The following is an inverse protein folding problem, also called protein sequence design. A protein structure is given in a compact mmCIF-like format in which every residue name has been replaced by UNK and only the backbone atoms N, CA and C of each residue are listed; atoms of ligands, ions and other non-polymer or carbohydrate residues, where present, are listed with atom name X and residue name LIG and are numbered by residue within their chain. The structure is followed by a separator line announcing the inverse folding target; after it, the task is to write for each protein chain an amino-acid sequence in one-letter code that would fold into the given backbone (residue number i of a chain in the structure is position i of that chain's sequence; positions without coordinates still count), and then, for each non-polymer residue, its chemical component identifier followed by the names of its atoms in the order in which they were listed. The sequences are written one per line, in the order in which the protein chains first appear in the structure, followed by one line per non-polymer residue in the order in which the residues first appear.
data_IF_324379063993
#
_entry.id   IF_324379063993
#
_cell.length_a   1.000
_cell.length_b   1.000
_cell.length_c   1.000
_cell.angle_alpha   90.00
_cell.angle_beta   90.00
_cell.angle_gamma   90.00
#
_symmetry.space_group_name_H-M   'P 1'
#
loop_
_entity.id
_entity.type
_entity.pdbx_description
1 polymer ?
#
# COMPACT_ATOMS: atom_id res chain seq x y z
N UNK A 1 5.23 16.43 6.27
CA UNK A 1 3.96 15.36 5.68
C UNK A 1 3.72 14.87 4.64
N UNK A 2 5.63 14.53 3.81
CA UNK A 2 6.04 14.03 2.78
C UNK A 2 6.47 13.11 2.80
N UNK A 3 6.04 11.76 3.52
CA UNK A 3 6.30 10.45 3.18
C UNK A 3 5.55 9.74 2.53
N UNK A 4 4.48 10.18 1.64
CA UNK A 4 3.89 9.13 1.13
C UNK A 4 4.75 8.14 0.64
N UNK A 5 4.60 6.47 1.34
CA UNK A 5 5.11 6.11 1.93
C UNK A 5 5.46 5.30 0.05
N UNK A 6 7.19 4.83 0.03
CA UNK A 6 7.81 4.43 -0.95
C UNK A 6 6.89 3.77 -2.00
N UNK A 7 5.89 2.90 -1.39
CA UNK A 7 5.47 2.10 -1.87
C UNK A 7 4.02 2.10 -2.66
N UNK A 8 3.73 3.32 -2.69
CA UNK A 8 2.78 4.28 -3.47
C UNK A 8 3.48 4.88 -4.57
N UNK A 9 4.54 4.91 -4.95
CA UNK A 9 5.36 5.21 -5.81
C UNK A 9 5.47 4.38 -6.30
N UNK A 10 5.72 2.68 -6.20
CA UNK A 10 5.75 1.80 -7.23
C UNK A 10 4.12 1.48 -7.39
N UNK A 11 3.27 1.43 -6.82
CA UNK A 11 1.81 1.58 -7.35
C UNK A 11 1.88 2.11 -8.57
N UNK A 12 2.18 3.56 -8.15
CA UNK A 12 1.84 5.13 -9.32
C UNK A 12 2.86 4.29 -10.65
N UNK A 13 3.54 3.62 -10.85
CA UNK A 13 4.68 3.58 -11.69
C UNK A 13 3.91 2.32 -12.79
N UNK A 14 3.07 1.39 -12.00
CA UNK A 14 2.34 -0.22 -12.41
C UNK A 14 0.81 0.25 -11.87
N UNK A 15 0.00 0.40 -13.31
CA UNK A 15 -1.46 0.19 -13.17
C UNK A 15 -2.03 -1.25 -12.71
N UNK A 16 -0.88 -2.43 -13.11
CA UNK A 16 -1.55 -3.52 -13.10
C UNK A 16 -1.26 -3.77 -11.06
N UNK A 17 -0.12 -3.17 -10.71
CA UNK A 17 -0.64 -2.89 -8.97
C UNK A 17 -1.60 -2.26 -8.75
N UNK A 18 -1.51 -1.42 -9.05
CA UNK A 18 -2.97 -0.28 -8.69
C UNK A 18 -4.29 -1.26 -8.99
N UNK A 19 -4.55 -1.90 -9.51
CA UNK A 19 -5.67 -2.42 -10.03
C UNK A 19 -5.80 -3.58 -8.82
N UNK A 20 -4.22 -4.66 -9.04
CA UNK A 20 -4.25 -5.70 -8.07
C UNK A 20 -4.69 -5.28 -6.71
N UNK A 21 -4.36 -4.17 -6.38
CA UNK A 21 -4.07 -3.61 -4.87
C UNK A 21 -5.85 -3.21 -4.72
N UNK A 22 -6.41 -3.01 -5.71
CA UNK A 22 -7.77 -2.11 -5.55
C UNK A 22 -9.07 -3.00 -5.88
N UNK A 23 -8.36 -4.32 -6.59
CA UNK A 23 -9.30 -5.35 -6.54
C UNK A 23 -9.33 -6.56 -5.50
N UNK A 24 -8.11 -6.73 -4.90
CA UNK A 24 -8.00 -7.55 -3.39
C UNK A 24 -8.64 -7.04 -2.54
N UNK A 25 -8.83 -5.31 -2.31
CA UNK A 25 -9.51 -4.64 -1.02
C UNK A 25 -11.06 -5.36 -1.55
N UNK A 26 -11.25 -5.46 -2.89
CA UNK A 26 -12.59 -5.24 -3.26
C UNK A 26 -13.53 -7.15 -3.07
N UNK A 27 -12.73 -7.66 -3.64
CA UNK A 27 -12.72 -9.35 -3.75
C UNK A 27 -11.92 -10.16 -2.61
N UNK A 28 -11.37 -9.57 -1.69
CA UNK A 28 -10.59 -10.36 -0.71
C UNK A 28 -9.81 -11.54 -1.39
N UNK A 29 -8.99 -11.48 -2.17
CA UNK A 29 -8.41 -11.73 -2.72
C UNK A 29 -7.22 -13.15 -2.25
N UNK A 30 -6.08 -12.29 -1.65
CA UNK A 30 -5.22 -12.52 -1.15
C UNK A 30 -4.92 -11.62 0.05
N UNK A 31 -4.72 -12.58 1.00
CA UNK A 31 -4.55 -12.00 2.41
C UNK A 31 -3.36 -11.49 3.13
N UNK A 32 -2.42 -11.25 1.63
CA UNK A 32 -0.73 -10.53 1.92
C UNK A 32 -0.31 -9.97 0.27
N UNK A 33 -0.04 -9.17 0.37
CA UNK A 33 0.39 -8.48 -0.91
C UNK A 33 1.69 -7.46 -1.08
N UNK A 34 2.78 -8.68 -1.31
CA UNK A 34 4.30 -8.00 -1.73
C UNK A 34 4.41 -6.83 -2.53
N UNK A 35 4.79 -5.04 -2.52
CA UNK A 35 5.54 -4.54 -3.55
C UNK A 35 6.73 -4.15 -2.94
N UNK A 36 7.45 -3.89 -3.89
CA UNK A 36 8.89 -3.90 -3.66
C UNK A 36 9.69 -4.23 -2.75
N UNK A 37 9.79 -3.39 -1.67
CA UNK A 37 10.56 -3.62 -0.22
C UNK A 37 9.42 -3.92 0.76
N UNK A 38 7.92 -3.39 -0.01
CA UNK A 38 6.60 -3.63 1.47
C UNK A 38 5.89 -4.52 1.34
N UNK A 39 5.68 -5.17 2.60
CA UNK A 39 4.48 -6.53 2.77
C UNK A 39 3.53 -5.26 3.18
N UNK A 40 2.16 -5.29 2.57
CA UNK A 40 0.89 -5.18 2.83
C UNK A 40 -0.22 -6.47 3.39
N UNK A 41 -0.50 -6.64 4.50
CA UNK A 41 -1.12 -7.21 5.28
C UNK A 41 -2.56 -7.04 5.43
N UNK A 42 -3.99 -8.01 5.00
CA UNK A 42 -5.17 -7.22 4.60
C UNK A 42 -5.90 -7.83 5.35
N UNK A 43 -6.74 -7.15 6.94
CA UNK A 43 -7.37 -7.60 7.50
C UNK A 43 -8.83 -7.33 6.58
N UNK A 44 -9.52 -8.57 6.29
CA UNK A 44 -11.20 -8.07 5.28
C UNK A 44 -12.14 -7.68 6.39
N UNK A 45 -11.63 -8.51 7.77
CA UNK A 45 -12.81 -8.25 8.37
C UNK A 45 -13.06 -7.01 9.50
N UNK A 46 -11.79 -6.45 9.23
CA UNK A 46 -11.44 -4.98 10.10
C UNK A 46 -11.63 -4.23 9.04
N UNK A 47 -11.35 -4.43 7.76
CA UNK A 47 -11.34 -3.72 6.56
C UNK A 47 -10.05 -2.40 6.51
N UNK A 48 -8.87 -3.07 7.10
CA UNK A 48 -7.58 -2.48 7.45
C UNK A 48 -6.52 -3.32 6.61
N UNK A 49 -5.78 -2.73 6.00
CA UNK A 49 -4.30 -2.88 5.63
C UNK A 49 -3.15 -2.60 6.14
N UNK A 50 -2.57 -3.48 7.21
CA UNK A 50 -1.48 -3.22 8.16
C UNK A 50 0.10 -3.63 6.82
N UNK A 51 0.86 -2.39 6.36
CA UNK A 51 1.76 -1.77 5.91
C UNK A 51 2.94 -2.05 6.12
N UNK A 52 3.94 -3.01 6.26
CA UNK A 52 5.65 -2.98 6.78
C UNK A 52 6.52 -3.00 5.67
N UNK A 53 7.92 -2.44 5.95
CA UNK A 53 8.62 -2.48 5.37
C UNK A 53 9.90 -3.90 5.47
N UNK A 54 10.07 -4.77 4.11
CA UNK A 54 11.10 -6.12 4.79
C UNK A 54 12.11 -5.59 4.35
N UNK A 55 12.59 -4.54 4.10
CA UNK A 55 14.62 -4.34 3.88
C UNK A 55 14.64 -3.79 4.68
N UNK A 56 15.75 -4.11 6.00
CA UNK A 56 16.29 -3.72 6.47
C UNK A 56 17.45 -2.46 6.25
N UNK A 57 18.02 -2.60 4.73
CA UNK A 57 18.77 -1.81 4.68
C UNK A 57 18.09 -0.22 4.22
N UNK A 58 16.33 -0.46 3.77
CA UNK A 58 15.63 0.91 3.13
C UNK A 58 15.46 1.69 4.51
N UNK A 59 15.66 3.07 4.49
CA UNK A 59 15.72 3.81 4.70
C UNK A 59 14.60 4.49 6.15
N UNK A 60 13.43 3.61 5.38
CA UNK A 60 12.08 3.54 6.39
C UNK A 60 12.18 2.57 6.76
N UNK A 61 12.95 1.34 7.00
CA UNK A 61 13.00 0.18 7.79
C UNK A 61 12.67 0.59 9.38
N UNK A 62 13.65 1.53 10.33
CA UNK A 62 13.29 1.77 11.46
C UNK A 62 12.44 3.28 11.51
N UNK A 63 12.00 3.96 10.55
CA UNK A 63 11.50 4.93 10.99
C UNK A 63 9.53 4.73 10.42
N UNK A 64 9.94 3.66 9.69
CA UNK A 64 8.32 2.99 9.31
C UNK A 64 7.69 1.90 10.45
N UNK A 65 7.01 2.11 11.78
CA UNK A 65 6.54 1.38 12.26
C UNK A 65 4.78 1.00 11.39
N UNK A 66 4.99 0.04 11.96
CA UNK A 66 3.65 -0.49 10.79
C UNK A 66 2.45 0.06 10.75
N UNK A 67 2.48 0.67 9.40
CA UNK A 67 1.29 1.28 9.33
C UNK A 67 -0.65 0.90 8.86
N UNK A 68 -1.07 1.13 9.70
CA UNK A 68 -2.16 0.30 9.41
C UNK A 68 -2.81 1.54 8.87
N UNK A 69 -3.44 0.99 7.83
CA UNK A 69 -4.70 2.08 6.99
C UNK A 69 -5.84 1.86 6.13
N UNK A 70 -7.13 1.84 7.06
CA UNK A 70 -8.39 1.28 6.24
C UNK A 70 -8.40 1.60 4.64
N UNK A 71 -9.28 0.50 4.44
CA UNK A 71 -9.49 0.33 2.76
C UNK A 71 -9.51 1.56 2.07
N UNK A 72 -10.57 2.21 2.73
CA UNK A 72 -10.97 4.10 2.28
C UNK A 72 -9.57 4.58 1.92
N UNK A 73 -9.22 5.06 3.24
CA UNK A 73 -7.77 5.59 3.44
C UNK A 73 -6.58 5.24 2.31
N UNK A 74 -6.28 4.24 2.24
CA UNK A 74 -5.82 3.44 1.22
C UNK A 74 -6.42 3.82 -0.20
N UNK A 75 -7.78 3.25 -0.31
CA UNK A 75 -8.19 3.81 -2.23
C UNK A 75 -8.03 5.18 -1.97
N UNK A 76 -8.84 6.24 -1.28
CA UNK A 76 -8.15 7.52 -1.52
C UNK A 76 -6.71 7.70 -1.98
N UNK A 77 -5.78 7.44 -1.32
CA UNK A 77 -4.67 7.87 -1.18
C UNK A 77 -4.11 7.06 -2.96
N UNK A 78 -4.33 6.04 -2.95
CA UNK A 78 -3.91 5.30 -4.21
C UNK A 78 -4.45 6.30 -5.43
N UNK A 79 -5.62 6.70 -5.39
CA UNK A 79 -6.51 7.33 -6.45
C UNK A 79 -5.78 9.12 -6.53
N UNK A 80 -5.19 9.70 -5.22
CA UNK A 80 -5.03 10.67 -5.12
C UNK A 80 -3.27 10.65 -6.10
N UNK A 81 -2.80 9.49 -5.34
CA UNK A 81 -1.23 9.62 -6.38
C UNK A 81 -1.45 9.37 -7.36
N UNK A 82 -2.30 8.25 -8.24
CA UNK A 82 -2.50 8.20 -9.67
C UNK A 82 -2.88 9.26 -10.31
N UNK A 83 -4.05 9.74 -9.55
CA UNK A 83 -4.53 10.95 -10.67
C UNK A 83 -3.78 11.87 -10.64
N UNK A 84 -2.83 12.35 -9.95
CA UNK A 84 -2.07 13.60 -10.32
C UNK A 84 -1.15 13.10 -11.60
N UNK A 85 -2.03 12.62 -12.68
CA UNK A 85 -0.48 12.93 -13.69
C UNK A 85 -1.41 14.15 -14.57
N UNK A 86 -0.83 15.06 -13.95
CA UNK A 86 -1.13 16.99 -14.67
C UNK A 86 0.28 17.31 -14.83
#
# INVERSE_FOLDING_TARGET
MIHTIDFLYEVRKSKELERRLLDNMKNRKEAHLLIGDFSLEFDFDRRMVNISCMNPQHSFFHKCPPLDWTFEEMEETVKAVVGDKK
#
